data_IF_346601209788
#
_entry.id   IF_346601209788
#
_cell.length_a   1.000
_cell.length_b   1.000
_cell.length_c   1.000
_cell.angle_alpha   90.00
_cell.angle_beta   90.00
_cell.angle_gamma   90.00
#
_symmetry.space_group_name_H-M   'P 1'
#
loop_
_entity.id
_entity.type
_entity.pdbx_description
1 polymer ?
#
# COMPACT_ATOMS: atom_id res chain seq x y z
N UNK A 1 6.02 -3.54 -10.74
CA UNK A 1 5.58 -2.65 -9.34
C UNK A 1 3.87 -1.77 -10.37
N UNK A 2 2.93 -1.70 -9.17
CA UNK A 2 2.01 -1.25 -9.75
C UNK A 2 2.40 0.10 -9.84
N UNK A 3 1.24 0.26 -11.34
CA UNK A 3 1.38 1.76 -11.96
C UNK A 3 0.88 2.29 -11.41
N UNK A 4 0.97 3.98 -11.38
CA UNK A 4 0.15 4.95 -10.69
C UNK A 4 -1.38 4.97 -11.36
N UNK A 5 -1.22 4.75 -13.12
CA UNK A 5 -2.54 4.68 -13.67
C UNK A 5 -3.40 3.39 -13.20
N UNK A 6 -2.99 1.77 -12.99
CA UNK A 6 -3.42 0.93 -12.75
C UNK A 6 -4.48 1.00 -11.58
N UNK A 7 -4.22 2.06 -10.31
CA UNK A 7 -4.26 2.47 -9.11
C UNK A 7 -5.53 3.38 -8.76
N UNK A 8 -5.83 4.20 -10.00
CA UNK A 8 -6.49 5.21 -10.39
C UNK A 8 -7.86 4.73 -10.53
N UNK A 9 -7.72 3.41 -11.26
CA UNK A 9 -9.16 2.80 -11.91
C UNK A 9 -9.88 1.98 -10.96
N UNK A 10 -9.14 1.19 -9.95
CA UNK A 10 -9.81 0.77 -8.86
C UNK A 10 -10.81 1.45 -8.14
N UNK A 11 -12.14 0.73 -7.77
CA UNK A 11 -12.76 1.43 -6.94
C UNK A 11 -12.04 1.70 -5.26
N UNK A 12 -12.74 2.34 -4.83
CA UNK A 12 -12.18 3.07 -3.67
C UNK A 12 -12.47 1.53 -2.30
N UNK A 13 -13.42 0.95 -2.61
CA UNK A 13 -13.21 -0.46 -1.88
C UNK A 13 -11.83 -1.32 -1.78
N UNK A 14 -11.64 -1.37 -3.39
CA UNK A 14 -10.63 -2.78 -3.84
C UNK A 14 -9.51 -1.61 -3.81
N UNK A 15 -8.66 -0.56 -3.40
CA UNK A 15 -7.52 -0.24 -2.75
C UNK A 15 -7.09 0.10 -1.61
N UNK A 16 -8.61 -0.08 -0.87
CA UNK A 16 -8.64 -0.27 1.27
C UNK A 16 -8.36 -1.75 1.30
N UNK A 17 -9.18 -2.83 0.40
CA UNK A 17 -8.50 -4.38 0.30
C UNK A 17 -6.90 -4.68 0.10
N UNK A 18 -6.74 -4.13 -1.19
CA UNK A 18 -5.13 -4.14 -1.56
C UNK A 18 -4.50 -3.31 -0.40
N UNK A 19 -5.03 -2.11 0.18
CA UNK A 19 -4.17 -2.07 0.92
C UNK A 19 -3.96 -2.84 2.60
N UNK A 20 -4.99 -2.92 3.07
CA UNK A 20 -4.78 -4.21 4.17
C UNK A 20 -4.11 -5.42 3.85
N UNK A 21 -3.98 -6.03 2.64
CA UNK A 21 -3.30 -7.35 2.16
C UNK A 21 -1.83 -6.85 2.30
N UNK A 22 -1.40 -5.72 1.54
CA UNK A 22 -0.21 -5.31 1.91
C UNK A 22 0.32 -4.50 3.11
N UNK A 23 -0.69 -4.35 4.29
CA UNK A 23 -0.21 -4.42 5.82
C UNK A 23 -0.31 -5.97 6.07
N UNK A 24 -1.13 -6.74 5.73
CA UNK A 24 -0.48 -8.21 6.38
C UNK A 24 0.51 -8.55 6.08
N UNK A 25 1.21 -8.45 4.59
CA UNK A 25 2.08 -8.96 4.36
C UNK A 25 3.30 -8.48 4.59
N UNK A 26 3.31 -7.07 4.92
CA UNK A 26 4.89 -6.12 5.80
C UNK A 26 4.79 -6.58 7.01
N UNK A 27 3.08 -6.61 7.68
CA UNK A 27 3.24 -7.64 9.49
C UNK A 27 4.22 -8.68 9.21
N UNK A 28 3.79 -9.83 8.61
CA UNK A 28 4.22 -10.69 8.30
C UNK A 28 6.11 -11.15 8.48
N UNK A 29 6.68 -10.22 7.04
CA UNK A 29 7.55 -10.28 6.81
C UNK A 29 8.40 -9.00 7.88
N UNK A 30 7.66 -8.78 9.10
CA UNK A 30 8.24 -7.79 10.04
C UNK A 30 8.71 -8.84 11.05
N UNK A 31 7.99 -10.30 11.66
CA UNK A 31 7.58 -10.80 12.40
C UNK A 31 8.52 -12.14 11.80
N UNK A 32 9.40 -12.24 10.92
CA UNK A 32 10.02 -13.53 9.80
C UNK A 32 11.58 -12.68 10.14
N UNK A 33 11.56 -10.72 9.97
CA UNK A 33 12.65 -10.46 10.50
C UNK A 33 13.17 -10.35 11.86
N UNK A 34 11.98 -10.42 13.09
CA UNK A 34 12.17 -10.44 14.26
C UNK A 34 12.48 -11.60 14.93
N UNK A 35 12.10 -12.99 14.14
CA UNK A 35 11.81 -14.31 14.83
C UNK A 35 13.42 -14.76 14.33
N UNK A 36 13.31 -14.78 13.29
CA UNK A 36 14.46 -15.75 12.16
C UNK A 36 16.06 -14.47 11.90
N UNK A 37 15.69 -13.11 12.14
CA UNK A 37 16.88 -12.50 11.58
C UNK A 37 17.52 -12.75 10.07
N UNK A 38 16.76 -13.14 9.48
CA UNK A 38 17.00 -13.04 7.71
C UNK A 38 16.14 -12.87 7.27
N UNK A 39 16.33 -11.66 6.58
CA UNK A 39 15.96 -11.02 5.73
C UNK A 39 16.31 -11.63 4.10
N UNK A 40 15.25 -12.50 3.66
CA UNK A 40 16.06 -12.59 2.35
C UNK A 40 16.25 -11.53 1.66
N UNK A 41 15.22 -10.56 1.53
CA UNK A 41 14.93 -9.50 0.46
C UNK A 41 14.63 -7.87 0.97
N UNK A 42 14.98 -7.47 1.51
CA UNK A 42 15.30 -5.98 2.33
C UNK A 42 14.52 -4.80 0.95
N UNK A 43 14.77 -5.44 -0.25
CA UNK A 43 13.59 -4.60 -1.48
C UNK A 43 12.21 -4.85 -1.60
N UNK A 44 11.82 -5.95 -0.99
CA UNK A 44 10.34 -5.99 -1.45
C UNK A 44 9.81 -5.43 -0.37
N UNK A 45 9.96 -5.07 0.94
CA UNK A 45 9.55 -4.15 2.53
C UNK A 45 9.75 -3.01 1.37
N UNK A 46 10.90 -2.13 1.27
CA UNK A 46 10.94 -0.79 0.63
C UNK A 46 9.94 -0.88 -0.58
N UNK A 47 9.51 -1.69 -1.56
CA UNK A 47 8.76 -1.41 -2.49
C UNK A 47 7.11 -1.31 -1.71
N UNK A 48 6.44 -2.71 -1.22
CA UNK A 48 5.79 -2.77 -0.38
C UNK A 48 4.92 -1.42 0.48
N UNK A 49 6.42 -0.72 1.02
CA UNK A 49 5.91 0.26 1.82
C UNK A 49 5.75 1.84 0.53
N UNK A 50 6.27 1.62 -0.53
CA UNK A 50 6.11 2.52 -1.59
C UNK A 50 4.52 2.55 -2.37
N UNK A 51 4.50 1.27 -2.51
CA UNK A 51 2.98 1.02 -2.92
C UNK A 51 1.60 1.00 -1.84
N UNK A 52 1.76 1.37 -0.97
CA UNK A 52 1.39 1.41 0.51
C UNK A 52 0.79 3.11 0.20
N UNK A 53 2.06 3.56 0.11
CA UNK A 53 2.01 5.20 0.10
C UNK A 53 1.24 5.90 -1.17
N UNK A 54 1.35 4.85 -2.19
CA UNK A 54 0.72 5.31 -3.08
C UNK A 54 -0.95 5.32 -3.01
N UNK A 55 -1.33 4.75 -2.68
CA UNK A 55 -2.57 3.92 -2.48
C UNK A 55 -2.88 4.88 -1.73
N UNK A 56 -2.44 5.35 -0.37
CA UNK A 56 -2.95 6.79 0.75
C UNK A 56 -3.03 7.65 -0.20
N UNK A 57 -1.83 8.07 -0.72
CA UNK A 57 -1.85 9.03 -1.66
C UNK A 57 -3.39 9.34 -3.07
N UNK A 58 -3.53 8.03 -3.11
CA UNK A 58 -4.82 8.17 -4.40
C UNK A 58 -6.01 8.25 -3.30
N UNK A 59 -6.11 7.39 -2.00
CA UNK A 59 -7.21 7.91 -1.28
C UNK A 59 -7.46 9.25 -1.12
N UNK A 60 -6.50 9.71 -0.64
CA UNK A 60 -6.67 11.58 -0.24
C UNK A 60 -6.97 12.21 -1.21
N UNK A 61 -6.23 11.97 -2.58
CA UNK A 61 -6.32 12.61 -3.84
C UNK A 61 -8.01 12.82 -3.74
N UNK A 62 -8.87 11.76 -3.31
CA UNK A 62 -9.96 11.66 -4.21
C UNK A 62 -11.01 12.23 -3.44
N UNK A 63 -10.20 11.98 -1.73
CA UNK A 63 -11.09 12.60 -0.40
C UNK A 63 -10.86 14.30 -0.74
N UNK A 64 -9.87 14.73 -0.79
CA UNK A 64 -9.80 15.89 -1.10
C UNK A 64 -10.59 16.86 -2.34
N UNK A 65 -10.51 15.99 -3.50
CA UNK A 65 -11.79 16.27 -5.01
C UNK A 65 -13.29 16.13 -4.22
N UNK A 66 -13.94 16.11 -3.14
CA UNK A 66 -15.24 15.27 -2.94
C UNK A 66 -15.26 16.95 -1.86
N UNK A 67 -14.51 17.33 -0.92
CA UNK A 67 -14.65 18.15 0.32
C UNK A 67 -14.36 19.83 -0.77
N UNK A 68 -13.73 19.90 -1.88
CA UNK A 68 -13.21 21.20 -2.38
C UNK A 68 -14.56 21.73 -3.53
N UNK A 69 -15.85 20.86 -3.12
CA UNK A 69 -17.00 21.01 -4.12
C UNK A 69 -18.20 21.85 -3.09
N UNK A 70 -17.65 22.03 -1.83
CA UNK A 70 -18.70 22.24 -0.65
C UNK A 70 -18.43 23.91 -0.84
#
# INVERSE_FOLDING_TARGET
MATKAKLKDLGDQELKNQLDSLRKELRETRFEFGVARMIENPAKVNKAKKDVARILTILRERELKGNNSK
#
